data_IF_261089569162
#
_entry.id   IF_261089569162
#
_cell.length_a   1.000
_cell.length_b   1.000
_cell.length_c   1.000
_cell.angle_alpha   90.00
_cell.angle_beta   90.00
_cell.angle_gamma   90.00
#
_symmetry.space_group_name_H-M   'P 1'
#
loop_
_entity.id
_entity.type
_entity.pdbx_description
1 polymer ?
#
# COMPACT_ATOMS: atom_id res chain seq x y z
N UNK A 1 -16.76 50.09 -11.90
CA UNK A 1 -17.54 51.30 -13.25
C UNK A 1 -18.54 50.25 -13.77
N UNK A 2 -19.83 51.30 -14.14
CA UNK A 2 -20.75 50.64 -15.50
C UNK A 2 -19.83 50.12 -16.70
N UNK A 3 -20.88 49.48 -17.75
CA UNK A 3 -21.55 48.89 -18.10
C UNK A 3 -21.45 47.69 -18.43
N UNK A 4 -22.67 46.64 -19.19
CA UNK A 4 -24.02 46.84 -19.69
C UNK A 4 -24.59 45.13 -19.44
N UNK A 5 -25.93 45.68 -19.82
CA UNK A 5 -26.62 44.15 -19.91
C UNK A 5 -26.59 43.66 -21.52
N UNK A 6 -27.44 42.06 -21.81
CA UNK A 6 -28.37 42.09 -22.16
C UNK A 6 -29.26 40.80 -21.89
N UNK A 7 -30.42 40.60 -21.26
CA UNK A 7 -31.25 39.16 -21.64
C UNK A 7 -32.18 39.72 -23.07
N UNK A 8 -32.38 38.33 -23.80
CA UNK A 8 -33.86 37.79 -24.63
C UNK A 8 -33.90 36.75 -24.09
N UNK A 9 -35.61 36.12 -24.55
CA UNK A 9 -35.89 34.73 -24.38
C UNK A 9 -36.75 34.31 -25.84
N UNK A 10 -36.09 32.98 -25.93
CA UNK A 10 -37.40 32.10 -26.67
C UNK A 10 -37.93 32.02 -27.72
N UNK A 11 -37.97 31.23 -29.02
CA UNK A 11 -38.63 30.21 -30.20
C UNK A 11 -39.25 31.03 -31.06
N UNK A 12 -39.79 30.54 -31.84
CA UNK A 12 -39.94 29.02 -32.40
C UNK A 12 -39.59 28.57 -33.39
N UNK A 13 -39.96 27.11 -34.01
CA UNK A 13 -39.35 26.39 -34.82
C UNK A 13 -40.63 26.35 -36.22
N UNK A 14 -40.49 25.66 -37.21
CA UNK A 14 -41.50 25.63 -38.13
C UNK A 14 -41.32 23.85 -38.62
N UNK A 15 -42.42 23.45 -39.05
CA UNK A 15 -42.27 21.75 -39.32
C UNK A 15 -42.01 21.49 -40.75
N UNK A 16 -42.71 20.05 -41.14
CA UNK A 16 -43.41 19.63 -42.18
C UNK A 16 -42.40 17.88 -43.05
N UNK A 17 -43.30 17.22 -42.17
CA UNK A 17 -44.20 16.03 -42.60
C UNK A 17 -43.45 15.15 -43.45
N UNK A 18 -43.82 13.66 -43.84
CA UNK A 18 -45.04 12.91 -43.00
C UNK A 18 -44.69 11.16 -43.15
N UNK A 19 -45.52 11.18 -42.41
CA UNK A 19 -46.22 9.39 -42.04
C UNK A 19 -45.20 8.17 -41.90
N UNK A 20 -46.31 7.02 -41.36
CA UNK A 20 -47.46 6.48 -40.37
C UNK A 20 -47.15 5.37 -40.00
N UNK A 21 -47.64 5.22 -39.24
CA UNK A 21 -48.26 3.70 -38.30
C UNK A 21 -47.68 2.94 -37.92
N UNK A 22 -48.49 2.31 -36.66
CA UNK A 22 -47.83 1.11 -35.61
C UNK A 22 -49.30 0.13 -35.51
N UNK A 23 -49.13 -0.74 -34.79
CA UNK A 23 -48.87 -1.47 -34.12
C UNK A 23 -48.44 -2.89 -33.72
N UNK A 24 -48.67 -3.92 -33.22
CA UNK A 24 -48.72 -5.55 -32.64
C UNK A 24 -48.40 -6.54 -33.84
N UNK A 25 -48.03 -7.46 -33.57
CA UNK A 25 -48.80 -8.37 -31.69
C UNK A 25 -47.63 -9.42 -31.01
N UNK A 26 -47.71 -10.12 -30.30
CA UNK A 26 -47.27 -11.20 -29.48
C UNK A 26 -47.22 -12.58 -30.06
N UNK A 27 -46.22 -13.51 -30.11
CA UNK A 27 -46.47 -14.80 -29.87
C UNK A 27 -45.50 -15.79 -29.81
N UNK A 28 -45.87 -16.70 -28.57
CA UNK A 28 -44.23 -18.00 -28.23
C UNK A 28 -44.28 -19.03 -29.51
N UNK A 29 -43.43 -19.87 -28.37
CA UNK A 29 -42.98 -21.35 -28.91
C UNK A 29 -42.19 -21.26 -30.15
N UNK A 30 -41.57 -22.42 -30.49
CA UNK A 30 -40.60 -23.81 -28.97
C UNK A 30 -40.21 -24.84 -29.95
N UNK A 31 -39.24 -25.46 -29.02
CA UNK A 31 -38.43 -26.83 -29.37
C UNK A 31 -38.70 -27.00 -30.80
N UNK A 32 -37.34 -27.64 -31.30
CA UNK A 32 -37.61 -28.66 -32.55
C UNK A 32 -35.80 -29.19 -32.84
N UNK A 33 -35.11 -30.10 -32.17
CA UNK A 33 -34.08 -30.60 -32.30
C UNK A 33 -34.23 -31.86 -33.67
N UNK A 34 -32.94 -32.11 -34.70
CA UNK A 34 -33.47 -33.50 -35.49
C UNK A 34 -31.95 -33.59 -35.93
N UNK A 35 -31.53 -35.20 -35.77
CA UNK A 35 -30.56 -35.17 -36.05
C UNK A 35 -30.21 -35.55 -37.80
N UNK A 36 -29.58 -35.89 -38.33
CA UNK A 36 -29.13 -36.56 -38.82
C UNK A 36 -27.88 -37.01 -39.98
N UNK A 37 -26.93 -38.02 -39.28
CA UNK A 37 -25.65 -38.74 -40.80
C UNK A 37 -25.23 -37.96 -41.39
N UNK A 38 -23.90 -37.71 -41.66
CA UNK A 38 -23.32 -38.37 -42.51
C UNK A 38 -23.44 -39.05 -43.93
N UNK A 39 -22.19 -38.31 -45.07
CA UNK A 39 -21.93 -39.20 -46.00
C UNK A 39 -20.51 -38.89 -46.39
N UNK A 40 -19.53 -39.58 -46.63
CA UNK A 40 -18.31 -40.35 -47.07
C UNK A 40 -18.56 -39.82 -48.35
N UNK A 41 -17.51 -39.19 -49.26
CA UNK A 41 -17.51 -39.16 -50.45
C UNK A 41 -15.30 -39.29 -50.39
N UNK A 42 -15.17 -40.40 -51.39
CA UNK A 42 -13.71 -40.69 -51.88
C UNK A 42 -12.70 -40.90 -52.89
N UNK A 43 -11.61 -40.68 -53.00
CA UNK A 43 -11.19 -40.79 -54.22
C UNK A 43 -10.90 -38.92 -55.08
N UNK A 44 -10.12 -38.76 -56.02
CA UNK A 44 -8.82 -39.25 -56.59
C UNK A 44 -7.29 -39.05 -56.64
N UNK A 45 -6.45 -39.86 -56.83
CA UNK A 45 -5.12 -39.22 -56.73
C UNK A 45 -4.39 -37.61 -57.42
N UNK A 46 -3.23 -37.53 -57.48
CA UNK A 46 -1.80 -37.54 -58.12
C UNK A 46 -1.07 -37.23 -57.00
N UNK A 47 0.25 -38.20 -57.20
CA UNK A 47 1.34 -37.98 -57.31
C UNK A 47 2.28 -36.69 -56.82
N UNK A 48 3.33 -37.07 -55.78
CA UNK A 48 4.58 -36.75 -55.77
C UNK A 48 5.12 -37.43 -54.47
N UNK A 49 6.03 -38.18 -54.75
CA UNK A 49 6.26 -38.96 -53.05
C UNK A 49 8.14 -39.16 -53.04
N UNK A 50 8.45 -38.75 -51.63
CA UNK A 50 9.49 -39.50 -50.92
C UNK A 50 9.42 -39.65 -49.56
N UNK A 51 9.25 -41.26 -49.25
CA UNK A 51 9.50 -41.78 -47.86
C UNK A 51 10.38 -41.82 -47.53
N UNK A 52 10.24 -41.36 -46.00
CA UNK A 52 10.99 -41.16 -45.02
C UNK A 52 10.12 -42.19 -43.92
N UNK A 53 11.71 -43.04 -42.97
CA UNK A 53 11.05 -44.43 -42.34
C UNK A 53 10.40 -44.11 -41.09
N UNK A 54 8.89 -44.47 -40.59
CA UNK A 54 8.32 -44.73 -39.49
C UNK A 54 8.76 -45.29 -38.45
N UNK A 55 9.27 -44.51 -37.42
CA UNK A 55 9.04 -45.00 -36.02
C UNK A 55 8.37 -44.31 -34.81
N UNK A 56 7.49 -45.12 -33.75
CA UNK A 56 6.78 -44.09 -33.41
C UNK A 56 6.53 -43.56 -32.37
N UNK A 57 5.48 -42.57 -32.52
CA UNK A 57 5.38 -41.71 -31.59
C UNK A 57 3.60 -42.22 -30.65
N UNK A 58 4.10 -42.22 -29.64
CA UNK A 58 3.03 -42.32 -28.43
C UNK A 58 1.58 -41.41 -28.84
N UNK A 59 0.74 -41.63 -28.29
CA UNK A 59 -0.49 -40.86 -28.23
C UNK A 59 -0.56 -40.12 -26.38
N UNK A 60 -0.55 -38.76 -26.76
CA UNK A 60 -0.45 -37.75 -26.15
C UNK A 60 -2.09 -37.35 -26.13
N UNK A 61 -2.91 -37.22 -24.86
CA UNK A 61 -4.14 -37.10 -25.49
C UNK A 61 -4.61 -35.71 -25.01
N UNK A 62 -4.98 -34.92 -25.78
CA UNK A 62 -5.50 -33.20 -25.11
C UNK A 62 -6.15 -33.42 -24.29
N UNK A 63 -6.29 -32.78 -22.82
CA UNK A 63 -6.68 -32.90 -22.33
C UNK A 63 -7.32 -30.92 -22.41
N UNK A 64 -8.64 -31.06 -22.52
CA UNK A 64 -9.10 -29.72 -22.82
C UNK A 64 -9.06 -28.90 -21.06
N UNK A 65 -8.89 -28.09 -21.17
CA UNK A 65 -8.02 -27.29 -20.05
C UNK A 65 -9.58 -26.41 -19.94
N UNK A 66 -10.33 -26.81 -18.76
CA UNK A 66 -11.69 -26.04 -18.46
C UNK A 66 -11.22 -24.67 -18.26
N UNK A 67 -11.40 -23.67 -18.67
CA UNK A 67 -11.66 -22.28 -18.50
C UNK A 67 -12.16 -21.83 -16.94
N UNK A 68 -11.51 -22.12 -16.06
CA UNK A 68 -12.29 -21.60 -14.37
C UNK A 68 -12.28 -19.82 -15.13
N UNK A 69 -13.47 -19.28 -14.74
CA UNK A 69 -13.54 -17.72 -14.58
C UNK A 69 -12.14 -17.35 -13.17
N UNK A 70 -11.71 -16.41 -13.93
CA UNK A 70 -10.79 -15.73 -12.92
C UNK A 70 -11.51 -15.60 -11.35
N UNK A 71 -11.16 -15.95 -10.32
CA UNK A 71 -11.60 -15.42 -9.35
C UNK A 71 -11.22 -14.15 -8.98
N UNK A 72 -11.86 -13.33 -9.22
CA UNK A 72 -11.53 -11.73 -8.94
C UNK A 72 -10.71 -11.58 -7.13
N UNK A 73 -9.92 -11.51 -6.90
CA UNK A 73 -8.78 -11.82 -5.99
C UNK A 73 -9.75 -11.00 -4.64
N UNK A 74 -10.41 -11.70 -3.88
CA UNK A 74 -11.03 -11.16 -2.70
C UNK A 74 -10.41 -10.05 -2.09
N UNK A 75 -10.12 -8.89 -1.94
CA UNK A 75 -9.41 -8.02 -0.91
C UNK A 75 -8.65 -8.82 -0.04
N UNK A 76 -7.50 -9.40 0.20
CA UNK A 76 -6.73 -10.21 1.19
C UNK A 76 -6.87 -9.48 2.69
N UNK A 77 -7.23 -10.43 3.26
CA UNK A 77 -7.55 -9.80 4.96
C UNK A 77 -6.11 -9.77 4.86
N UNK A 78 -5.58 -8.32 5.82
CA UNK A 78 -4.05 -8.68 6.59
C UNK A 78 -3.95 -10.00 7.13
N UNK A 79 -2.50 -10.41 6.99
CA UNK A 79 -2.11 -11.75 8.43
C UNK A 79 -1.84 -11.05 9.46
N UNK A 80 -2.85 -11.58 10.37
CA UNK A 80 -2.81 -10.95 11.59
C UNK A 80 -1.52 -10.84 12.39
N UNK A 81 -0.94 -9.55 12.59
CA UNK A 81 0.44 -9.30 13.14
C UNK A 81 0.46 -10.06 14.65
N UNK A 82 1.42 -10.71 15.46
CA UNK A 82 1.30 -11.01 16.55
C UNK A 82 1.39 -9.65 17.57
N UNK A 83 0.02 -10.45 18.97
CA UNK A 83 -0.63 -9.30 19.00
C UNK A 83 0.14 -8.32 20.46
N UNK A 84 -0.03 -7.75 20.52
CA UNK A 84 0.44 -6.28 21.88
C UNK A 84 -0.25 -7.14 22.64
N UNK A 85 0.13 -6.31 24.18
CA UNK A 85 -0.47 -7.60 25.57
C UNK A 85 -1.16 -6.07 25.92
N UNK A 86 -0.99 -4.64 24.94
CA UNK A 86 -1.83 -3.96 25.60
C UNK A 86 -3.17 -3.55 25.63
N UNK A 87 -4.01 -3.54 26.89
CA UNK A 87 -5.96 -3.79 26.63
C UNK A 87 -6.38 -2.53 26.06
N UNK A 88 -5.77 -1.52 25.13
CA UNK A 88 -6.42 -0.75 24.33
C UNK A 88 -6.08 -1.09 23.20
N UNK A 89 -7.33 -0.33 22.12
CA UNK A 89 -6.77 -0.42 20.69
C UNK A 89 -6.11 1.18 21.02
N UNK A 90 -5.10 1.55 19.89
CA UNK A 90 -4.66 2.52 19.53
C UNK A 90 -5.67 3.45 18.26
N UNK A 91 -5.84 4.37 18.80
CA UNK A 91 -7.09 5.19 18.55
C UNK A 91 -6.78 6.48 17.31
N UNK A 92 -7.11 5.98 16.11
CA UNK A 92 -6.27 6.86 14.84
C UNK A 92 -7.52 8.15 14.31
N UNK A 93 -7.42 8.77 13.84
CA UNK A 93 -7.90 10.25 12.81
C UNK A 93 -7.41 10.29 11.68
N UNK A 94 -8.33 10.24 10.42
CA UNK A 94 -7.94 10.13 9.28
C UNK A 94 -8.43 11.95 8.80
N UNK A 95 -7.17 12.28 8.04
CA UNK A 95 -7.49 13.53 7.27
C UNK A 95 -7.44 13.61 5.80
N UNK A 96 -8.25 13.79 5.38
CA UNK A 96 -8.08 13.93 3.64
C UNK A 96 -8.84 12.29 3.28
N UNK A 97 -10.07 12.13 2.84
CA UNK A 97 -10.96 11.07 2.54
C UNK A 97 -10.68 10.70 1.26
N UNK A 98 -9.73 10.87 0.68
CA UNK A 98 -9.15 10.33 -0.85
C UNK A 98 -9.08 8.89 -0.80
N UNK A 99 -8.11 8.36 -1.56
CA UNK A 99 -7.84 7.20 -1.83
C UNK A 99 -7.17 6.31 -0.79
N UNK A 100 -6.44 7.09 -0.26
CA UNK A 100 -5.27 6.41 1.28
C UNK A 100 -6.41 6.75 2.29
N UNK A 101 -7.03 7.66 2.82
CA UNK A 101 -8.10 7.67 4.04
C UNK A 101 -8.61 6.67 3.70
N UNK A 102 -9.30 6.67 2.56
CA UNK A 102 -10.66 5.38 2.42
C UNK A 102 -10.15 3.76 2.87
N UNK A 103 -8.75 3.64 1.98
CA UNK A 103 -8.48 2.41 2.23
C UNK A 103 -8.05 2.25 4.04
N UNK A 104 -7.32 2.96 4.55
CA UNK A 104 -7.03 2.90 5.96
C UNK A 104 -7.99 2.56 6.81
N UNK A 105 -9.45 3.34 6.32
CA UNK A 105 -10.42 2.89 7.02
C UNK A 105 -11.08 1.57 6.97
N UNK A 106 -10.66 1.05 5.75
CA UNK A 106 -11.16 -0.01 5.50
C UNK A 106 -10.89 -1.12 5.80
N UNK A 107 -9.17 -1.03 5.91
CA UNK A 107 -8.36 -2.10 6.04
C UNK A 107 -8.34 -2.19 7.59
N UNK A 108 -8.75 -1.09 8.48
CA UNK A 108 -8.31 -0.80 9.88
C UNK A 108 -10.18 -1.26 10.52
N UNK A 109 -10.96 -1.92 9.70
CA UNK A 109 -12.41 -2.22 9.59
C UNK A 109 -12.03 -3.91 10.09
N UNK A 110 -11.00 -4.24 9.62
CA UNK A 110 -10.30 -5.70 9.73
C UNK A 110 -9.31 -6.10 10.82
N UNK A 111 -8.92 -5.01 11.52
CA UNK A 111 -7.75 -4.93 12.78
C UNK A 111 -8.99 -5.40 13.66
N UNK A 112 -7.77 -5.95 14.92
CA UNK A 112 -7.88 -5.96 16.21
C UNK A 112 -7.16 -4.70 17.11
N UNK A 113 -6.23 -4.20 17.06
CA UNK A 113 -5.43 -3.32 17.34
C UNK A 113 -5.95 -1.89 16.72
N UNK A 114 -6.51 -1.24 15.12
CA UNK A 114 -6.96 0.30 15.53
C UNK A 114 -7.95 0.16 15.75
N UNK A 115 -7.97 1.27 15.90
CA UNK A 115 -9.82 2.04 15.78
C UNK A 115 -9.34 3.48 15.25
N UNK A 116 -10.38 3.14 14.25
CA UNK A 116 -10.33 4.44 13.20
C UNK A 116 -11.68 5.29 14.10
N UNK A 117 -11.88 6.52 14.95
CA UNK A 117 -12.84 7.08 15.76
C UNK A 117 -12.99 8.29 14.94
N UNK A 118 -12.36 9.00 14.02
CA UNK A 118 -12.84 10.42 13.39
C UNK A 118 -11.93 10.51 11.98
N UNK A 119 -12.93 11.19 11.23
CA UNK A 119 -12.50 11.04 9.97
C UNK A 119 -12.83 12.71 9.77
N UNK A 120 -11.61 13.68 8.87
CA UNK A 120 -11.66 15.01 8.34
C UNK A 120 -12.01 15.17 6.29
N UNK A 121 -13.17 15.32 5.95
CA UNK A 121 -12.83 16.29 4.75
C UNK A 121 -13.47 17.45 4.46
N UNK A 122 -13.10 18.46 4.23
CA UNK A 122 -13.68 19.73 3.98
C UNK A 122 -14.38 19.48 2.40
N UNK A 123 -14.65 18.21 1.71
CA UNK A 123 -15.25 18.94 0.36
C UNK A 123 -16.29 17.52 0.64
N UNK A 124 -16.84 16.92 1.75
CA UNK A 124 -17.23 15.16 1.16
C UNK A 124 -17.51 15.19 3.03
N UNK A 125 -19.54 15.64 2.23
CA UNK A 125 -20.45 15.13 3.87
C UNK A 125 -19.94 13.65 4.21
N UNK A 126 -21.14 13.72 5.34
CA UNK A 126 -21.36 12.22 5.84
C UNK A 126 -21.69 10.98 5.08
N UNK A 127 -22.71 11.84 3.82
CA UNK A 127 -23.73 10.75 3.06
C UNK A 127 -23.10 10.39 2.09
N UNK A 128 -22.20 11.72 0.92
CA UNK A 128 -21.19 10.80 0.34
C UNK A 128 -19.56 10.10 1.11
N UNK A 129 -19.46 10.22 1.69
CA UNK A 129 -18.38 9.70 2.49
C UNK A 129 -18.96 8.00 2.13
N UNK A 130 -19.94 7.82 3.08
CA UNK A 130 -20.59 6.78 3.22
C UNK A 130 -20.72 6.13 1.43
N UNK A 131 -21.31 6.73 0.59
CA UNK A 131 -21.43 6.16 -0.82
C UNK A 131 -20.24 6.14 -1.27
N UNK A 132 -19.00 7.23 -1.30
CA UNK A 132 -17.40 6.30 -1.53
C UNK A 132 -16.69 5.46 -1.22
N UNK A 133 -17.42 5.42 0.45
CA UNK A 133 -16.56 4.34 1.18
C UNK A 133 -17.20 2.70 0.87
N UNK A 134 -18.68 2.73 0.55
CA UNK A 134 -19.26 1.71 0.29
C UNK A 134 -18.89 0.95 -1.75
N UNK A 135 -18.72 2.05 -2.37
CA UNK A 135 -18.57 1.28 -3.80
C UNK A 135 -17.20 1.74 -3.83
N UNK A 136 -16.03 1.20 -4.49
CA UNK A 136 -15.13 1.26 -4.98
C UNK A 136 -14.76 0.65 -6.35
N UNK A 137 -14.47 1.34 -6.95
CA UNK A 137 -14.09 0.68 -8.79
C UNK A 137 -12.86 0.22 -8.36
N UNK A 138 -11.78 -0.27 -7.77
CA UNK A 138 -10.54 -0.62 -7.43
C UNK A 138 -10.87 -1.54 -6.74
N UNK A 139 -11.41 -1.54 -5.94
CA UNK A 139 -11.13 -2.76 -4.27
C UNK A 139 -12.79 -3.33 -4.54
N UNK A 140 -13.45 -3.16 -5.57
CA UNK A 140 -15.18 -3.59 -5.73
C UNK A 140 -15.88 -2.81 -4.33
N UNK A 141 -17.25 -3.47 -3.96
CA UNK A 141 -17.74 -2.28 -3.08
C UNK A 141 -17.22 -2.95 -1.73
N UNK A 142 -17.60 -2.45 -0.66
CA UNK A 142 -17.81 -2.40 0.95
C UNK A 142 -18.50 -3.75 1.04
N UNK A 143 -18.10 -5.04 1.60
CA UNK A 143 -19.12 -5.66 2.20
C UNK A 143 -19.80 -5.99 2.98
N UNK A 144 -19.39 -5.18 4.58
CA UNK A 144 -20.06 -5.06 5.81
C UNK A 144 -20.90 -3.81 5.45
N UNK A 145 -21.24 -3.16 6.82
CA UNK A 145 -22.53 -2.83 6.99
C UNK A 145 -21.69 -1.04 6.92
N UNK A 146 -22.22 0.16 6.69
CA UNK A 146 -21.97 1.28 6.76
C UNK A 146 -23.50 2.12 6.72
N UNK A 147 -23.74 2.65 7.25
CA UNK A 147 -24.94 3.62 7.83
C UNK A 147 -24.51 4.87 7.72
N UNK A 148 -24.81 5.81 8.10
CA UNK A 148 -25.36 7.29 8.07
C UNK A 148 -25.94 7.33 9.33
N UNK A 149 -25.59 7.65 10.72
CA UNK A 149 -26.35 8.27 11.74
C UNK A 149 -26.61 9.26 11.77
N UNK A 150 -25.98 10.81 11.55
CA UNK A 150 -26.64 12.00 11.37
C UNK A 150 -25.40 12.83 10.53
N UNK A 151 -25.50 14.27 10.57
CA UNK A 151 -24.53 15.03 9.51
C UNK A 151 -22.89 14.79 9.77
N UNK A 152 -22.56 14.69 11.15
CA UNK A 152 -21.53 14.06 11.88
C UNK A 152 -20.88 13.16 12.41
N UNK A 153 -21.80 11.90 11.69
CA UNK A 153 -21.57 10.58 12.20
C UNK A 153 -21.76 9.49 11.39
N UNK A 154 -21.00 8.58 11.15
CA UNK A 154 -21.12 7.39 10.07
C UNK A 154 -21.15 6.22 11.20
N UNK A 155 -21.66 5.27 11.23
CA UNK A 155 -21.81 3.94 11.94
C UNK A 155 -21.04 2.40 10.56
N UNK A 156 -19.82 2.10 11.07
CA UNK A 156 -19.18 0.70 10.34
C UNK A 156 -19.28 -0.10 11.50
N UNK A 157 -19.79 -1.39 10.88
CA UNK A 157 -19.81 -2.59 11.16
C UNK A 157 -20.47 -2.53 12.40
N UNK A 158 -20.86 -1.68 13.15
CA UNK A 158 -21.84 -1.24 14.81
C UNK A 158 -20.84 -0.51 15.65
N UNK A 159 -19.42 0.09 14.67
CA UNK A 159 -18.45 1.15 15.57
C UNK A 159 -19.01 2.46 15.19
N UNK A 160 -19.08 3.60 15.84
CA UNK A 160 -19.58 5.18 15.37
C UNK A 160 -18.10 5.22 15.27
N UNK A 161 -18.04 6.65 13.92
CA UNK A 161 -17.09 7.50 13.44
C UNK A 161 -17.43 8.99 13.51
N UNK A 162 -16.89 9.98 14.00
CA UNK A 162 -17.17 10.93 13.88
C UNK A 162 -16.62 11.53 12.70
N UNK A 163 -17.64 12.72 11.99
CA UNK A 163 -17.38 13.04 10.54
C UNK A 163 -17.40 14.42 10.89
N UNK A 164 -15.92 15.12 10.32
CA UNK A 164 -15.53 16.74 10.33
C UNK A 164 -15.22 17.19 8.69
N UNK A 165 -15.61 18.51 8.77
CA UNK A 165 -15.53 18.96 7.14
C UNK A 165 -14.70 20.46 7.11
N UNK A 166 -13.47 20.68 8.26
CA UNK A 166 -12.70 21.58 8.89
C UNK A 166 -11.51 21.78 7.49
N UNK A 167 -11.33 22.85 6.93
CA UNK A 167 -10.42 23.16 6.37
C UNK A 167 -9.09 23.21 6.80
N UNK A 168 -9.09 24.36 8.37
CA UNK A 168 -7.75 24.28 8.73
C UNK A 168 -7.80 23.33 9.71
N UNK A 169 -6.81 22.10 9.64
CA UNK A 169 -6.55 20.94 9.99
C UNK A 169 -6.13 21.28 11.64
N UNK A 170 -6.07 22.60 12.42
CA UNK A 170 -6.17 23.12 13.46
C UNK A 170 -7.43 23.23 14.66
N UNK A 171 -8.73 23.41 13.56
CA UNK A 171 -9.81 22.99 13.82
C UNK A 171 -10.25 22.14 13.91
N UNK A 172 -9.97 20.67 14.12
CA UNK A 172 -10.28 19.73 14.01
C UNK A 172 -10.32 18.93 15.43
N UNK A 173 -10.87 19.02 16.65
CA UNK A 173 -11.49 18.60 17.78
C UNK A 173 -10.58 17.07 17.61
N UNK A 174 -9.72 16.58 17.19
CA UNK A 174 -8.82 15.37 17.83
C UNK A 174 -9.11 14.79 19.16
N UNK A 175 -8.91 15.46 19.83
CA UNK A 175 -8.91 15.01 21.37
C UNK A 175 -10.44 14.83 21.89
N UNK A 176 -11.72 15.61 21.84
CA UNK A 176 -12.65 15.68 21.69
C UNK A 176 -13.27 14.47 21.80
N UNK A 177 -12.46 13.04 20.32
CA UNK A 177 -12.90 12.61 19.83
C UNK A 177 -12.25 11.05 20.68
N UNK A 178 -10.87 11.44 21.08
CA UNK A 178 -10.01 10.79 22.05
C UNK A 178 -8.66 10.08 20.57
N UNK A 179 -8.66 10.97 19.47
CA UNK A 179 -7.53 10.59 18.32
C UNK A 179 -5.71 10.57 19.11
N UNK A 180 -5.39 9.41 18.91
CA UNK A 180 -3.94 9.99 19.62
C UNK A 180 -3.21 9.58 18.43
N UNK A 181 -3.33 9.28 17.39
CA UNK A 181 -2.61 9.40 15.77
C UNK A 181 -3.59 9.94 14.90
N UNK A 182 -2.64 10.91 13.78
CA UNK A 182 -3.82 11.44 12.90
C UNK A 182 -2.97 10.48 11.40
N UNK A 183 -3.56 10.38 10.29
CA UNK A 183 -3.38 9.95 9.21
C UNK A 183 -3.06 10.75 8.54
N UNK A 184 -2.27 11.73 7.66
CA UNK A 184 -2.33 12.70 6.92
C UNK A 184 -2.12 12.79 5.89
N UNK A 185 -3.17 12.34 5.10
CA UNK A 185 -3.72 12.03 3.46
C UNK A 185 -3.94 13.05 2.63
N UNK A 186 -4.39 13.72 2.84
CA UNK A 186 -5.08 15.43 2.04
C UNK A 186 -3.88 15.15 0.89
N UNK A 187 -2.71 15.10 1.10
CA UNK A 187 -1.43 15.73 -0.14
C UNK A 187 -1.10 16.98 0.06
N UNK A 188 -1.88 18.01 1.31
CA UNK A 188 -1.00 19.11 1.34
C UNK A 188 -0.35 19.34 2.27
N UNK A 189 -0.56 18.93 3.75
CA UNK A 189 0.21 19.29 5.00
C UNK A 189 1.27 18.34 5.05
N UNK A 190 2.15 17.88 4.39
CA UNK A 190 3.11 17.27 3.79
C UNK A 190 4.64 17.79 4.82
N UNK A 191 4.71 18.48 5.45
CA UNK A 191 5.79 19.11 5.95
C UNK A 191 5.64 18.86 7.99
N UNK A 192 7.08 18.99 8.52
CA UNK A 192 6.56 18.78 9.97
C UNK A 192 5.74 20.13 10.43
N UNK A 193 5.90 21.50 9.86
CA UNK A 193 5.41 22.32 10.09
C UNK A 193 3.76 22.73 10.40
N UNK A 194 3.50 21.79 9.06
CA UNK A 194 2.23 21.71 8.27
C UNK A 194 1.32 20.63 9.61
N UNK A 195 1.79 19.57 9.32
CA UNK A 195 1.38 18.26 10.15
C UNK A 195 1.37 18.65 11.60
N UNK A 196 2.32 18.93 11.95
CA UNK A 196 2.02 19.47 13.24
C UNK A 196 0.86 20.64 13.74
N UNK A 197 -0.11 21.04 12.88
CA UNK A 197 -0.86 21.80 12.92
C UNK A 197 -2.22 21.37 13.80
N UNK A 198 -2.27 19.90 13.82
CA UNK A 198 -3.15 18.70 13.98
C UNK A 198 -2.84 18.26 15.39
N UNK A 199 -1.94 18.97 16.39
CA UNK A 199 -1.51 18.67 17.38
C UNK A 199 -2.70 20.08 18.82
N UNK A 200 -2.62 20.98 17.61
CA UNK A 200 -3.48 21.88 18.12
C UNK A 200 -5.06 21.12 18.51
N UNK A 201 -5.46 20.59 17.56
CA UNK A 201 -6.90 19.81 17.71
C UNK A 201 -6.78 18.57 19.04
N UNK A 202 -5.29 18.30 19.61
CA UNK A 202 -5.38 17.33 20.64
C UNK A 202 -4.83 16.00 20.22
N UNK A 203 -4.44 15.76 18.47
CA UNK A 203 -3.47 14.65 18.17
C UNK A 203 -2.05 14.32 18.91
N UNK A 204 -1.67 13.34 19.53
CA UNK A 204 -0.24 12.86 20.12
C UNK A 204 0.55 13.11 18.87
N UNK A 205 0.39 12.41 17.89
CA UNK A 205 1.08 11.88 16.67
C UNK A 205 0.75 12.40 15.13
N UNK A 206 1.64 12.45 14.09
CA UNK A 206 1.00 12.59 12.92
C UNK A 206 1.94 11.40 11.97
N UNK A 207 1.40 10.53 11.16
CA UNK A 207 1.60 9.80 10.19
C UNK A 207 1.49 10.64 8.65
N UNK A 208 2.58 11.40 7.63
CA UNK A 208 2.13 11.88 6.75
C UNK A 208 1.97 10.44 5.58
N UNK A 209 0.82 10.61 4.94
CA UNK A 209 0.59 9.38 4.20
C UNK A 209 1.61 10.03 2.50
N UNK A 210 2.64 10.30 2.77
CA UNK A 210 3.00 10.90 1.47
C UNK A 210 4.66 11.07 1.95
N UNK A 211 5.75 11.12 0.85
CA UNK A 211 7.23 11.63 1.38
C UNK A 211 6.91 13.01 1.65
N UNK A 212 7.66 13.51 3.10
CA UNK A 212 8.08 14.96 3.48
C UNK A 212 9.15 15.10 3.23
N UNK A 213 9.46 16.72 3.10
CA UNK A 213 10.84 17.27 2.20
C UNK A 213 11.66 17.20 3.94
N UNK A 214 11.42 17.27 5.65
CA UNK A 214 11.37 17.65 6.59
C UNK A 214 11.55 16.52 7.20
N UNK A 215 10.21 15.81 7.54
CA UNK A 215 9.58 14.86 8.79
C UNK A 215 10.64 13.89 8.18
N UNK A 216 11.02 12.80 9.56
CA UNK A 216 11.70 11.51 9.25
C UNK A 216 10.60 10.51 8.51
N UNK A 217 11.32 9.69 7.62
CA UNK A 217 10.88 8.68 7.07
C UNK A 217 11.18 7.48 7.04
N UNK A 218 9.99 6.41 7.19
CA UNK A 218 10.04 5.19 7.73
C UNK A 218 9.29 4.28 6.80
N UNK A 219 10.09 3.27 6.65
CA UNK A 219 9.30 2.01 5.48
C UNK A 219 9.67 0.70 6.48
N UNK A 220 8.21 -0.04 7.07
CA UNK A 220 8.44 -0.64 8.01
C UNK A 220 8.99 -2.43 7.19
N UNK A 221 9.53 -3.14 7.37
CA UNK A 221 10.66 -3.94 7.37
C UNK A 221 12.04 -3.56 6.74
N UNK A 222 12.31 -2.29 7.10
CA UNK A 222 13.35 -1.47 6.84
C UNK A 222 14.11 -0.97 7.82
N UNK A 223 13.58 0.41 8.28
CA UNK A 223 13.90 1.45 9.07
C UNK A 223 13.23 1.90 10.42
N UNK A 224 12.00 1.21 10.50
CA UNK A 224 10.88 1.05 11.32
C UNK A 224 11.32 1.70 12.86
N UNK A 225 12.65 0.60 13.21
CA UNK A 225 13.24 0.16 14.49
C UNK A 225 14.06 1.47 15.05
N UNK A 226 14.21 2.43 13.90
CA UNK A 226 15.12 3.97 14.03
C UNK A 226 14.00 4.89 14.91
N UNK A 227 12.57 4.70 14.70
CA UNK A 227 11.66 5.35 15.51
C UNK A 227 11.72 5.82 16.54
N UNK A 228 11.26 6.98 17.29
CA UNK A 228 12.13 7.41 18.48
C UNK A 228 10.67 8.16 18.97
N UNK A 229 10.28 7.92 20.27
CA UNK A 229 9.07 8.64 20.72
C UNK A 229 9.13 10.04 20.42
N UNK A 230 10.20 10.73 20.82
CA UNK A 230 9.99 12.33 20.73
C UNK A 230 9.65 12.60 19.01
N UNK A 231 9.56 11.76 18.33
CA UNK A 231 9.07 12.08 16.57
C UNK A 231 7.70 11.94 17.19
N UNK A 232 7.52 13.42 16.79
CA UNK A 232 5.42 13.27 16.77
C UNK A 232 5.12 13.48 15.41
N UNK A 233 6.04 14.33 14.60
CA UNK A 233 5.36 13.89 12.72
C UNK A 233 6.70 13.15 11.96
N UNK A 234 5.71 11.84 11.35
CA UNK A 234 7.13 11.41 10.62
C UNK A 234 6.27 11.02 9.05
N UNK A 235 6.64 10.15 8.55
CA UNK A 235 6.43 10.23 7.15
C UNK A 235 6.85 9.00 6.78
N UNK A 236 5.41 8.30 6.38
CA UNK A 236 5.40 6.59 5.77
C UNK A 236 5.97 6.61 4.29
N UNK A 237 6.93 7.43 4.06
CA UNK A 237 7.43 7.62 2.30
C UNK A 237 6.55 7.29 1.50
N UNK A 238 6.93 7.06 0.29
CA UNK A 238 5.90 6.40 -0.59
C UNK A 238 5.45 5.21 -1.22
N UNK A 239 4.77 4.71 -1.56
CA UNK A 239 3.71 3.75 -2.28
C UNK A 239 5.66 2.88 -3.02
N UNK A 240 6.15 3.57 -4.05
CA UNK A 240 7.24 2.75 -4.77
C UNK A 240 8.69 2.77 -4.06
N UNK A 241 8.81 3.99 -2.66
CA UNK A 241 9.64 3.90 -2.02
C UNK A 241 9.54 2.41 -1.15
N UNK A 242 8.50 1.82 -0.47
CA UNK A 242 8.07 0.91 0.21
C UNK A 242 8.23 -0.02 -0.71
N UNK A 243 8.08 -0.44 -1.65
CA UNK A 243 7.92 -1.45 -3.03
C UNK A 243 9.59 -1.05 -3.26
N UNK A 244 10.84 -0.44 -3.50
CA UNK A 244 11.91 -0.39 -3.44
C UNK A 244 12.83 -0.62 -2.42
N UNK A 245 12.38 -0.13 -1.59
CA UNK A 245 13.34 -0.26 -0.21
C UNK A 245 13.45 -1.91 0.67
N UNK A 246 12.88 -2.74 0.68
CA UNK A 246 12.89 -4.07 0.92
C UNK A 246 13.67 -5.08 0.47
N UNK A 247 13.61 -4.64 -1.55
CA UNK A 247 14.37 -5.25 -2.41
C UNK A 247 15.37 -4.83 -2.38
N UNK A 248 15.89 -3.44 -2.38
CA UNK A 248 17.30 -2.81 -2.41
C UNK A 248 17.64 -3.55 -0.98
N UNK A 249 17.35 -3.50 0.33
CA UNK A 249 17.90 -3.95 1.45
C UNK A 249 18.28 -5.27 1.46
N UNK A 250 17.59 -6.37 0.90
CA UNK A 250 18.18 -7.84 0.54
C UNK A 250 19.43 -7.98 -0.44
N UNK A 251 18.85 -7.08 -1.55
CA UNK A 251 20.57 -6.63 -2.43
C UNK A 251 21.74 -6.65 -1.86
N UNK A 252 21.35 -5.41 -1.67
CA UNK A 252 22.56 -4.73 -0.43
C UNK A 252 23.15 -5.37 0.45
N UNK A 253 22.43 -5.90 1.51
CA UNK A 253 22.98 -6.88 2.66
C UNK A 253 23.96 -8.15 2.22
N UNK A 254 23.34 -8.96 0.93
CA UNK A 254 23.62 -9.89 0.56
C UNK A 254 24.89 -9.75 -0.37
N UNK A 255 24.66 -8.65 -1.67
CA UNK A 255 26.01 -8.31 -2.35
C UNK A 255 26.44 -6.87 -2.63
N UNK A 256 25.85 -6.37 -1.73
CA UNK A 256 26.09 -4.99 -1.87
C UNK A 256 25.43 -4.05 -3.14
N UNK A 257 25.01 -2.86 -3.19
CA UNK A 257 24.94 -2.23 -4.93
C UNK A 257 25.70 -1.15 -4.65
N UNK A 258 26.70 -1.30 -6.09
CA UNK A 258 27.19 0.09 -6.31
C UNK A 258 26.91 1.75 -6.64
N UNK A 259 25.98 0.80 -7.48
CA UNK A 259 24.93 1.91 -7.89
C UNK A 259 23.79 1.55 -8.38
N UNK A 260 22.59 1.65 -9.31
CA UNK A 260 21.74 1.91 -9.58
C UNK A 260 20.49 2.65 -9.94
N UNK A 261 19.70 2.05 -10.98
CA UNK A 261 18.60 3.64 -11.85
C UNK A 261 17.48 2.54 -11.48
N UNK A 262 16.30 3.23 -11.52
CA UNK A 262 14.95 2.60 -10.62
C UNK A 262 14.06 3.56 -12.04
N UNK A 263 13.07 2.37 -12.35
CA UNK A 263 12.07 3.13 -12.87
C UNK A 263 10.63 2.21 -12.32
N UNK A 264 9.64 3.07 -11.94
CA UNK A 264 8.31 2.83 -11.86
C UNK A 264 7.59 2.83 -12.93
N UNK A 265 6.85 1.73 -13.47
CA UNK A 265 5.74 2.10 -14.25
C UNK A 265 4.61 2.00 -13.24
N UNK A 266 3.52 3.00 -13.19
CA UNK A 266 2.82 3.55 -12.17
C UNK A 266 1.54 3.60 -12.83
N UNK A 267 0.56 2.96 -11.61
CA UNK A 267 -0.58 3.76 -11.99
C UNK A 267 -1.16 5.00 -12.20
N UNK A 268 -2.48 5.20 -12.94
CA UNK A 268 -2.81 6.82 -12.76
C UNK A 268 -3.52 7.00 -11.27
N UNK A 269 -3.09 8.14 -10.93
CA UNK A 269 -3.50 9.25 -9.48
C UNK A 269 -3.96 10.44 -9.69
N UNK A 270 -5.08 10.14 -8.81
CA UNK A 270 -5.90 11.27 -8.28
C UNK A 270 -5.12 13.22 -8.67
N UNK A 271 -4.38 13.09 -8.96
CA UNK A 271 -3.60 14.23 -9.41
C UNK A 271 -3.45 14.80 -11.14
N UNK A 272 -3.72 13.82 -11.78
CA UNK A 272 -3.60 13.48 -13.46
C UNK A 272 -5.03 13.44 -13.57
N UNK A 273 -5.15 14.11 -15.45
CA UNK A 273 -6.44 14.76 -15.58
C UNK A 273 -7.09 13.49 -16.41
N UNK A 274 -8.61 13.66 -16.78
CA UNK A 274 -9.13 12.51 -17.57
C UNK A 274 -8.64 13.56 -19.31
N UNK A 275 -8.70 14.64 -19.10
CA UNK A 275 -8.12 15.09 -20.71
C UNK A 275 -7.23 16.04 -20.66
N UNK A 276 -6.63 16.51 -21.37
CA UNK A 276 -5.64 17.42 -21.67
C UNK A 276 -6.04 19.01 -20.83
N UNK A 277 -5.09 18.87 -19.78
CA UNK A 277 -5.77 19.97 -19.13
C UNK A 277 -4.06 20.69 -18.22
N UNK A 278 -4.58 22.06 -17.29
CA UNK A 278 -3.73 22.40 -16.54
C UNK A 278 -3.01 21.96 -15.95
N UNK A 279 -1.69 22.04 -15.50
CA UNK A 279 -0.90 21.45 -14.46
C UNK A 279 0.18 22.38 -14.05
N UNK A 280 0.43 23.00 -12.71
CA UNK A 280 1.13 23.95 -12.78
C UNK A 280 2.72 23.99 -12.30
N UNK A 281 3.43 22.63 -11.89
CA UNK A 281 4.37 21.73 -11.95
C UNK A 281 4.80 20.31 -12.84
N UNK A 282 4.16 19.96 -13.08
CA UNK A 282 4.37 18.79 -14.16
C UNK A 282 3.49 18.87 -15.13
N UNK A 283 3.91 19.41 -16.50
CA UNK A 283 3.07 19.68 -18.03
C UNK A 283 2.52 18.32 -18.07
N UNK A 284 3.73 17.52 -17.98
CA UNK A 284 3.85 15.82 -18.59
C UNK A 284 1.88 15.85 -17.44
N UNK A 285 2.05 15.34 -16.39
CA UNK A 285 0.85 15.17 -15.39
C UNK A 285 -0.14 15.79 -16.08
N UNK A 286 0.05 17.14 -16.86
CA UNK A 286 -1.47 17.54 -17.30
C UNK A 286 -1.90 17.12 -18.71
N UNK A 287 -1.11 15.81 -18.97
CA UNK A 287 -1.94 15.22 -20.31
C UNK A 287 -2.99 13.93 -19.86
N UNK A 288 -3.79 13.79 -20.70
CA UNK A 288 -5.00 13.13 -20.43
C UNK A 288 -4.55 11.43 -20.12
N UNK A 289 -4.56 11.33 -18.78
CA UNK A 289 -4.18 9.30 -17.99
C UNK A 289 -4.36 8.57 -18.82
N UNK A 290 -5.96 8.38 -19.27
CA UNK A 290 -6.13 7.01 -20.02
C UNK A 290 -5.36 6.98 -21.23
N UNK A 291 -5.26 7.88 -22.05
CA UNK A 291 -4.50 7.79 -23.30
C UNK A 291 -2.95 8.07 -23.86
N UNK A 292 -2.44 8.23 -22.05
CA UNK A 292 -0.83 8.17 -22.58
C UNK A 292 0.28 7.79 -21.67
N UNK A 293 1.21 7.58 -22.27
CA UNK A 293 2.48 7.05 -21.16
C UNK A 293 2.90 8.51 -20.60
N UNK A 294 3.51 8.23 -20.12
CA UNK A 294 3.44 10.22 -19.27
C UNK A 294 5.01 9.37 -18.24
N UNK A 295 6.06 9.99 -18.85
CA UNK A 295 7.05 10.45 -18.46
C UNK A 295 7.36 11.30 -17.00
N UNK A 296 7.53 10.96 -16.10
CA UNK A 296 7.55 12.29 -14.36
C UNK A 296 8.78 11.66 -13.80
N UNK A 297 8.86 12.57 -13.09
CA UNK A 297 9.68 12.59 -11.88
C UNK A 297 9.44 11.83 -10.76
N UNK A 298 10.26 10.99 -9.98
CA UNK A 298 9.96 10.69 -8.64
C UNK A 298 11.05 11.01 -7.58
N UNK A 299 11.40 11.27 -6.86
CA UNK A 299 12.09 11.05 -5.42
C UNK A 299 12.36 10.08 -4.73
N UNK A 300 11.39 8.71 -5.21
CA UNK A 300 11.63 7.23 -4.55
C UNK A 300 12.75 6.54 -4.26
N UNK A 301 13.24 6.62 -5.57
CA UNK A 301 14.90 6.19 -5.28
C UNK A 301 15.80 6.69 -4.45
N UNK A 302 15.47 7.93 -4.65
CA UNK A 302 16.47 8.94 -3.92
C UNK A 302 16.36 8.82 -2.01
N UNK A 303 14.41 8.55 -1.81
CA UNK A 303 14.52 8.09 -0.59
C UNK A 303 14.68 6.96 0.05
N UNK A 304 15.20 6.08 -0.97
CA UNK A 304 15.72 4.47 -0.64
C UNK A 304 17.24 5.65 0.52
N UNK A 305 17.91 6.33 -0.09
CA UNK A 305 18.19 6.63 0.64
C UNK A 305 18.86 7.61 2.49
N UNK A 306 17.70 8.00 2.69
CA UNK A 306 17.27 8.24 3.40
C UNK A 306 16.70 7.20 4.24
N UNK A 307 16.43 5.81 4.18
CA UNK A 307 15.68 4.81 5.23
C UNK A 307 17.11 3.70 5.31
N UNK A 308 17.79 3.85 4.01
CA UNK A 308 18.40 2.99 4.27
C UNK A 308 19.92 3.86 3.86
N UNK A 309 20.67 4.87 5.07
CA UNK A 309 22.03 5.42 4.32
C UNK A 309 22.76 5.01 4.01
N UNK A 310 23.35 3.48 3.56
CA UNK A 310 24.45 3.07 2.92
C UNK A 310 24.14 3.07 1.46
N UNK A 311 22.79 3.07 0.82
CA UNK A 311 22.59 3.44 -0.44
C UNK A 311 22.56 5.27 -0.27
N UNK A 312 22.32 5.86 0.42
CA UNK A 312 22.36 7.95 -0.16
C UNK A 312 23.48 7.32 -1.02
N UNK A 313 22.56 8.09 -2.63
CA UNK A 313 23.47 8.84 -3.48
C UNK A 313 23.68 7.38 -4.64
N UNK A 314 22.91 6.30 -4.24
CA UNK A 314 24.09 5.18 -4.92
C UNK A 314 22.34 5.39 -5.86
N UNK A 315 21.51 5.29 -5.23
CA UNK A 315 19.90 5.07 -6.09
C UNK A 315 19.05 6.63 -6.54
N UNK A 316 18.96 6.61 -7.46
CA UNK A 316 17.88 7.04 -8.52
C UNK A 316 16.87 6.72 -9.33
N UNK A 317 16.08 7.58 -10.00
CA UNK A 317 15.14 7.10 -11.02
C UNK A 317 14.20 8.28 -11.27
N UNK A 318 13.24 7.54 -12.19
CA UNK A 318 11.96 8.19 -12.57
C UNK A 318 10.45 7.32 -12.99
N UNK A 319 9.54 7.85 -13.24
CA UNK A 319 8.42 7.13 -13.21
C UNK A 319 7.73 6.96 -14.51
N UNK A 320 7.44 6.27 -15.33
CA UNK A 320 5.88 6.42 -16.34
C UNK A 320 5.03 6.12 -15.70
N UNK A 321 3.86 7.30 -16.28
CA UNK A 321 2.51 6.73 -15.78
C UNK A 321 1.59 5.85 -16.60
N UNK A 322 0.64 5.28 -16.47
CA UNK A 322 0.39 4.15 -17.41
C UNK A 322 -0.94 4.28 -17.39
N UNK A 323 -2.09 3.97 -18.18
CA UNK A 323 -3.21 4.17 -18.33
C UNK A 323 -3.87 2.40 -17.51
N UNK A 324 -3.12 2.30 -16.46
CA UNK A 324 -3.90 1.56 -15.44
C UNK A 324 -4.39 2.44 -14.05
N UNK A 325 -5.71 1.65 -13.77
CA UNK A 325 -6.28 2.25 -12.24
C UNK A 325 -5.81 2.32 -11.08
N UNK A 326 -5.17 1.34 -10.77
CA UNK A 326 -4.32 0.72 -10.05
C UNK A 326 -2.83 -0.48 -10.17
N UNK A 327 -2.46 -1.03 -8.80
CA UNK A 327 -1.08 -1.49 -9.49
C UNK A 327 0.09 -1.04 -10.07
N UNK A 328 1.19 -1.18 -9.33
CA UNK A 328 2.34 -0.80 -10.64
C UNK A 328 3.50 -1.53 -10.28
N UNK A 329 4.60 -1.20 -10.54
CA UNK A 329 5.29 -2.13 -10.59
C UNK A 329 7.06 -1.05 -10.62
N UNK A 330 8.25 -1.58 -10.26
CA UNK A 330 9.53 -1.01 -9.85
C UNK A 330 10.42 -2.42 -10.91
N UNK A 331 11.06 -1.29 -12.20
CA UNK A 331 12.12 -1.94 -12.15
C UNK A 331 13.66 -1.31 -11.62
N UNK A 332 13.99 -2.21 -11.19
CA UNK A 332 15.65 -1.64 -11.03
C UNK A 332 16.72 -2.26 -11.55
N UNK A 333 17.19 -1.57 -12.24
CA UNK A 333 18.56 -2.08 -12.87
C UNK A 333 19.76 -1.55 -11.88
N UNK A 334 20.47 -2.42 -11.58
CA UNK A 334 21.62 -2.41 -10.43
C UNK A 334 22.89 -2.98 -10.52
N UNK A 335 24.27 -2.70 -10.07
CA UNK A 335 25.15 -2.93 -10.39
C UNK A 335 26.02 -3.49 -8.88
N UNK A 336 26.09 -4.87 -9.01
CA UNK A 336 25.78 -5.82 -7.73
C UNK A 336 28.14 -5.43 -7.56
N UNK A 337 28.17 -5.49 -6.23
CA UNK A 337 29.39 -5.00 -5.77
C UNK A 337 30.32 -6.86 -5.63
N UNK A 338 29.46 -7.78 -5.08
CA UNK A 338 29.73 -9.57 -4.99
C UNK A 338 28.94 -10.01 -6.30
N UNK A 339 29.93 -10.52 -6.80
CA UNK A 339 29.23 -11.08 -7.95
C UNK A 339 28.46 -12.38 -7.78
N UNK A 340 27.10 -12.66 -8.09
CA UNK A 340 26.16 -13.30 -7.98
C UNK A 340 25.67 -13.89 -9.41
N UNK A 341 25.36 -15.02 -9.69
CA UNK A 341 23.97 -15.48 -10.26
C UNK A 341 22.71 -15.01 -9.91
N UNK A 342 22.06 -15.44 -11.07
CA UNK A 342 20.81 -14.49 -10.82
C UNK A 342 19.59 -15.43 -10.38
N UNK A 343 20.01 -17.02 -9.95
CA UNK A 343 19.51 -17.81 -9.21
C UNK A 343 20.49 -17.65 -7.96
N UNK A 344 20.92 -17.18 -7.13
CA UNK A 344 21.67 -16.75 -5.93
C UNK A 344 20.77 -15.54 -6.04
N UNK A 345 20.61 -14.46 -6.61
CA UNK A 345 19.74 -13.42 -6.42
C UNK A 345 18.37 -13.44 -5.60
N UNK A 346 17.81 -14.64 -6.70
CA UNK A 346 16.40 -14.60 -6.11
C UNK A 346 16.38 -15.67 -5.22
N UNK A 347 17.27 -16.59 -4.63
CA UNK A 347 17.41 -17.70 -3.45
C UNK A 347 17.44 -16.58 -2.42
N UNK A 348 18.15 -15.57 -2.50
CA UNK A 348 18.09 -14.33 -1.43
C UNK A 348 17.00 -13.95 -0.88
N UNK A 349 16.36 -13.31 -2.44
CA UNK A 349 15.18 -12.10 -2.18
C UNK A 349 13.87 -13.35 -1.47
N UNK A 350 13.94 -14.92 -1.90
CA UNK A 350 12.98 -15.81 -1.85
C UNK A 350 13.12 -15.98 -0.03
N UNK A 351 14.00 -16.23 0.59
CA UNK A 351 14.68 -16.79 1.91
C UNK A 351 13.70 -15.46 2.50
N UNK A 352 14.82 -14.12 2.37
CA UNK A 352 13.94 -12.54 3.15
C UNK A 352 12.38 -12.32 2.83
N UNK A 353 11.81 -12.99 1.54
CA UNK A 353 10.16 -12.61 1.61
C UNK A 353 9.02 -14.05 2.49
N UNK A 354 10.17 -15.32 2.62
CA UNK A 354 9.81 -16.47 3.52
C UNK A 354 10.24 -16.32 4.95
N UNK A 355 11.18 -15.72 5.35
CA UNK A 355 11.52 -15.64 6.46
C UNK A 355 10.77 -13.67 7.29
N UNK A 356 12.34 -12.85 6.92
CA UNK A 356 12.90 -11.52 7.87
C UNK A 356 11.63 -10.56 7.36
N UNK A 357 11.27 -10.77 5.86
CA UNK A 357 10.52 -9.63 5.00
C UNK A 357 9.19 -10.20 5.06
N UNK A 358 8.17 -11.11 5.70
CA UNK A 358 7.64 -12.37 5.41
C UNK A 358 6.10 -10.97 5.65
N UNK A 359 5.07 -11.19 5.03
CA UNK A 359 3.92 -9.70 4.63
C UNK A 359 4.38 -8.67 3.71
N UNK A 360 5.92 -8.06 4.08
CA UNK A 360 6.33 -6.74 3.43
C UNK A 360 6.87 -7.51 2.03
N UNK A 361 7.79 -7.94 1.95
CA UNK A 361 8.02 -8.60 0.34
C UNK A 361 7.48 -10.16 0.54
N UNK A 362 7.34 -10.01 -0.75
CA UNK A 362 6.51 -11.23 -1.09
C UNK A 362 7.67 -11.69 -2.84
N UNK A 363 7.45 -13.21 -2.91
CA UNK A 363 7.89 -13.29 -4.00
C UNK A 363 7.15 -14.30 -4.99
N UNK A 364 7.31 -14.11 -6.17
CA UNK A 364 6.43 -15.31 -7.29
C UNK A 364 7.21 -15.34 -8.56
N UNK A 365 7.54 -17.14 -8.72
CA UNK A 365 7.89 -17.44 -10.04
C UNK A 365 6.74 -17.89 -11.35
N UNK A 366 5.38 -17.07 -10.74
CA UNK A 366 4.09 -17.25 -11.56
C UNK A 366 4.55 -16.68 -12.91
N UNK A 367 3.63 -16.92 -14.04
CA UNK A 367 3.42 -15.68 -14.80
C UNK A 367 2.48 -14.74 -14.70
N UNK A 368 2.08 -13.76 -14.39
CA UNK A 368 1.71 -12.83 -13.45
C UNK A 368 1.66 -11.52 -14.20
N UNK A 369 0.35 -10.48 -13.85
CA UNK A 369 0.24 -9.40 -14.64
C UNK A 369 0.32 -8.54 -13.35
N UNK A 370 -0.26 -7.57 -13.64
CA UNK A 370 -0.78 -6.18 -12.75
C UNK A 370 -1.81 -6.50 -12.05
N UNK A 371 -2.98 -6.89 -12.73
CA UNK A 371 -4.36 -7.27 -12.07
C UNK A 371 -4.45 -8.76 -10.79
N UNK A 372 -3.33 -9.26 -11.23
CA UNK A 372 -3.29 -10.52 -10.24
C UNK A 372 -2.96 -9.92 -8.75
N UNK A 373 -2.42 -8.73 -8.27
CA UNK A 373 -2.13 -8.04 -7.08
C UNK A 373 -3.18 -6.68 -6.55
N UNK A 374 -4.12 -7.01 -7.14
CA UNK A 374 -4.98 -5.89 -7.21
C UNK A 374 -5.88 -6.36 -5.49
N UNK A 375 -5.35 -5.37 -4.21
CA UNK A 375 -5.40 -5.79 -2.89
C UNK A 375 -4.52 -6.27 -2.47
N UNK A 376 -3.63 -7.04 -2.75
CA UNK A 376 -2.42 -7.42 -2.11
C UNK A 376 -1.77 -6.75 -1.27
N UNK A 377 -1.52 -7.12 0.29
CA UNK A 377 -1.25 -6.30 1.80
C UNK A 377 0.15 -6.16 1.60
N UNK A 378 0.98 -6.82 0.31
CA UNK A 378 2.44 -6.79 0.99
C UNK A 378 2.83 -5.29 -0.05
N UNK A 379 3.70 -4.90 0.64
CA UNK A 379 4.86 -3.74 0.04
C UNK A 379 5.72 -3.74 -1.55
N UNK A 380 5.64 -5.09 -1.68
CA UNK A 380 6.49 -5.28 -2.70
C UNK A 380 6.68 -6.92 -3.17
N UNK A 381 6.32 -7.08 -4.31
CA UNK A 381 6.35 -9.02 -4.54
C UNK A 381 7.43 -8.95 -5.78
N UNK A 382 8.44 -9.33 -5.47
CA UNK A 382 9.31 -9.81 -6.57
C UNK A 382 8.79 -11.45 -7.52
N UNK A 383 9.37 -10.55 -8.66
CA UNK A 383 8.98 -11.14 -9.85
C UNK A 383 10.13 -12.17 -10.51
N UNK A 384 10.12 -13.57 -10.22
CA UNK A 384 11.46 -13.64 -10.31
C UNK A 384 12.01 -14.55 -11.97
N UNK A 385 10.73 -13.92 -13.10
CA UNK A 385 10.71 -14.41 -14.24
C UNK A 385 10.72 -13.43 -14.65
N UNK A 386 10.45 -11.95 -15.03
CA UNK A 386 10.71 -10.65 -15.10
C UNK A 386 11.56 -9.98 -15.30
N UNK A 387 12.49 -10.15 -14.54
CA UNK A 387 13.79 -10.15 -13.90
C UNK A 387 15.01 -10.70 -15.04
N UNK A 388 15.89 -9.85 -15.02
CA UNK A 388 17.52 -10.41 -15.79
C UNK A 388 18.76 -10.05 -15.64
N UNK A 389 19.23 -10.91 -15.25
CA UNK A 389 20.55 -10.96 -15.67
C UNK A 389 21.74 -10.66 -16.65
N UNK A 390 21.90 -9.30 -16.90
CA UNK A 390 23.00 -9.71 -18.35
C UNK A 390 24.83 -9.82 -17.60
N UNK A 391 24.97 -9.89 -16.52
CA UNK A 391 26.45 -10.18 -16.42
C UNK A 391 26.47 -10.68 -14.73
N UNK A 392 26.91 -11.24 -13.99
CA UNK A 392 27.35 -11.92 -12.63
C UNK A 392 26.64 -10.63 -11.82
N UNK A 393 27.36 -8.95 -12.22
CA UNK A 393 27.28 -8.43 -11.65
C UNK A 393 26.55 -7.19 -12.01
N UNK A 394 25.61 -7.31 -12.72
CA UNK A 394 24.79 -6.06 -13.70
C UNK A 394 23.57 -7.33 -13.86
N UNK A 395 22.63 -6.49 -13.08
CA UNK A 395 20.90 -7.12 -13.03
C UNK A 395 19.95 -6.53 -13.11
N UNK A 396 18.57 -7.00 -13.58
CA UNK A 396 17.43 -5.99 -13.39
C UNK A 396 16.59 -7.23 -12.99
N UNK A 397 15.80 -6.15 -11.95
CA UNK A 397 14.91 -6.77 -10.75
C UNK A 397 13.33 -6.26 -10.80
N UNK A 398 12.46 -6.97 -11.29
CA UNK A 398 11.37 -6.50 -11.07
C UNK A 398 10.26 -6.45 -9.86
N UNK A 399 9.60 -5.78 -9.32
CA UNK A 399 9.07 -5.99 -8.10
C UNK A 399 7.41 -5.41 -8.53
N UNK A 400 6.43 -6.00 -7.88
CA UNK A 400 4.78 -4.99 -7.83
C UNK A 400 4.87 -5.18 -6.99
N UNK A 401 3.48 -3.80 -6.81
CA UNK A 401 3.26 -3.00 -5.41
C UNK A 401 1.92 -3.00 -5.90
N UNK A 402 0.60 -2.91 -5.10
CA UNK A 402 -0.40 -2.46 -5.15
C UNK A 402 -0.31 -1.20 -4.56
N UNK A 403 0.25 -0.28 -5.49
CA UNK A 403 0.61 1.43 -4.61
C UNK A 403 -0.77 2.45 -3.44
N UNK A 404 -1.74 1.49 -3.61
CA UNK A 404 -3.28 1.60 -2.74
C UNK A 404 -3.00 1.11 -1.43
N UNK A 405 -3.27 -0.28 -1.95
CA UNK A 405 -3.89 -0.93 -0.54
C UNK A 405 -2.16 -1.59 0.57
N UNK A 406 -1.22 -1.96 -0.51
CA UNK A 406 0.04 -2.38 0.48
C UNK A 406 0.48 -1.07 0.58
N UNK A 407 0.47 0.03 0.56
CA UNK A 407 0.75 1.23 0.83
C UNK A 407 0.11 1.70 2.06
N UNK A 408 -1.41 1.70 2.11
CA UNK A 408 -2.37 1.57 3.17
C UNK A 408 -2.33 0.67 4.30
N UNK A 409 -1.88 -0.59 3.94
CA UNK A 409 -1.38 -1.29 5.45
C UNK A 409 -0.56 -1.07 6.12
N UNK A 410 0.79 -0.78 4.85
CA UNK A 410 1.90 0.16 5.99
C UNK A 410 1.88 1.34 6.84
N UNK A 411 0.90 2.39 6.72
CA UNK A 411 0.35 3.10 7.21
C UNK A 411 0.06 2.98 8.64
N UNK A 412 -1.02 1.24 8.53
CA UNK A 412 -1.63 1.51 10.03
C UNK A 412 -0.51 0.88 10.38
N UNK A 413 0.38 -0.37 9.89
CA UNK A 413 1.88 -0.92 10.90
C UNK A 413 2.43 -0.25 11.48
N UNK A 414 3.08 0.85 10.54
CA UNK A 414 3.47 2.14 11.30
C UNK A 414 3.26 2.71 12.42
N UNK A 415 2.11 2.78 12.53
CA UNK A 415 1.47 3.09 13.51
C UNK A 415 1.02 2.40 14.72
N UNK A 416 0.95 1.05 14.66
CA UNK A 416 1.36 -0.26 15.28
C UNK A 416 2.58 -0.29 16.42
N UNK A 417 3.59 0.08 15.53
CA UNK A 417 4.64 0.01 15.54
C UNK A 417 5.23 1.20 16.77
N UNK A 418 4.78 2.43 16.20
CA UNK A 418 5.04 3.75 16.77
C UNK A 418 4.48 3.71 18.01
N UNK A 419 3.47 2.87 18.33
CA UNK A 419 2.24 2.77 19.41
C UNK A 419 3.25 1.56 20.17
N UNK A 420 3.51 0.60 20.02
CA UNK A 420 4.61 -0.57 20.61
C UNK A 420 5.72 0.09 20.83
N UNK A 421 6.46 1.03 20.34
CA UNK A 421 7.80 1.71 21.19
C UNK A 421 6.94 2.59 22.57
N UNK A 422 6.67 3.49 21.89
CA UNK A 422 5.66 4.42 23.15
C UNK A 422 5.60 3.83 24.19
N UNK A 423 4.65 3.19 24.39
CA UNK A 423 3.68 1.86 25.21
C UNK A 423 5.29 1.19 25.87
N UNK A 424 6.26 0.80 25.63
CA UNK A 424 7.58 0.21 26.28
C UNK A 424 8.16 1.09 26.63
N UNK A 425 8.50 2.13 26.33
CA UNK A 425 9.16 3.67 27.10
C UNK A 425 8.61 3.83 28.13
N UNK A 426 7.10 3.87 28.04
CA UNK A 426 6.45 3.98 29.96
C UNK A 426 6.87 3.31 30.62
N UNK A 427 6.41 2.03 30.22
CA UNK A 427 6.53 0.48 30.75
C UNK A 427 8.23 1.10 31.64
N UNK A 428 9.12 0.92 31.03
CA UNK A 428 10.87 1.23 31.16
C UNK A 428 10.64 2.55 32.37
N UNK A 429 10.20 3.31 32.00
CA UNK A 429 9.91 5.08 32.70
C UNK A 429 9.13 4.65 34.31
N UNK A 430 8.68 3.91 34.19
CA UNK A 430 7.55 3.28 35.83
C UNK A 430 8.19 2.67 36.26
N UNK A 431 9.13 1.56 35.78
CA UNK A 431 9.98 0.80 36.35
C UNK A 431 11.67 1.63 36.84
N UNK A 432 11.85 2.41 36.22
CA UNK A 432 13.08 3.14 36.21
C UNK A 432 13.23 4.49 37.71
N UNK A 433 12.21 4.84 37.56
CA UNK A 433 12.37 5.54 38.89
C UNK A 433 11.21 6.37 39.44
N UNK A 434 10.76 7.05 40.38
CA UNK A 434 9.62 7.60 41.53
C UNK A 434 11.03 8.85 41.94
N UNK A 435 12.16 8.66 41.13
CA UNK A 435 13.18 9.62 41.30
C UNK A 435 13.72 9.96 40.19
N UNK A 436 14.02 11.31 39.98
CA UNK A 436 15.12 11.70 38.88
C UNK A 436 16.03 11.65 39.64
N UNK A 437 17.21 10.75 38.26
CA UNK A 437 18.56 11.15 37.92
C UNK A 437 18.66 11.24 36.60
N UNK A 438 19.41 12.29 36.46
CA UNK A 438 19.92 12.76 35.09
C UNK A 438 21.13 11.75 34.73
N UNK A 439 20.89 10.65 33.57
CA UNK A 439 21.84 9.77 33.70
C UNK A 439 22.69 10.09 31.69
N UNK A 440 23.87 10.25 31.80
CA UNK A 440 24.29 10.67 29.91
C UNK A 440 24.06 9.20 29.38
N UNK A 441 23.67 9.44 28.11
CA UNK A 441 23.52 7.94 27.61
C UNK A 441 25.11 7.66 26.68
N UNK A 442 25.41 6.33 27.63
CA UNK A 442 26.68 5.20 26.45
C UNK A 442 26.26 4.17 26.70
N UNK A 443 26.19 3.49 25.40
CA UNK A 443 25.89 1.69 25.02
C UNK A 443 26.71 1.02 25.58
N UNK A 444 25.44 0.08 26.41
CA UNK A 444 25.82 -1.20 26.47
C UNK A 444 24.84 -2.01 27.38
N UNK A 445 24.76 -3.20 27.24
CA UNK A 445 23.37 -4.15 27.74
C UNK A 445 23.77 -4.08 29.25
N UNK A 446 23.11 -3.70 30.12
CA UNK A 446 23.07 -4.19 31.63
C UNK A 446 21.85 -4.39 32.22
N UNK A 447 21.45 -5.50 32.17
CA UNK A 447 20.02 -6.30 32.87
C UNK A 447 20.25 -5.68 34.39
N UNK A 448 19.39 -4.81 34.67
CA UNK A 448 19.26 -4.57 36.23
C UNK A 448 18.50 -5.23 36.90
N UNK A 449 18.26 -5.80 37.67
CA UNK A 449 17.50 -6.72 38.60
C UNK A 449 16.94 -6.01 40.01
N UNK A 450 16.04 -5.42 39.99
CA UNK A 450 15.63 -4.45 41.27
C UNK A 450 15.14 -5.73 42.29
N UNK A 451 15.74 -5.11 43.29
CA UNK A 451 15.45 -5.86 44.60
C UNK A 451 14.46 -5.37 45.68
N UNK A 452 13.63 -5.44 46.24
CA UNK A 452 12.86 -5.06 46.77
C UNK A 452 13.11 -4.25 47.76
N UNK A 453 14.38 -4.00 48.66
CA UNK A 453 14.74 -2.70 49.46
C UNK A 453 15.40 -2.26 49.07
N UNK A 454 15.35 -1.24 48.55
CA UNK A 454 16.21 0.84 48.47
C UNK A 454 17.50 1.04 48.19
N UNK A 455 18.04 0.18 47.99
CA UNK A 455 19.50 0.42 48.20
C UNK A 455 19.76 -0.75 46.43
N UNK A 456 20.57 0.33 45.85
CA UNK A 456 21.54 0.90 44.67
C UNK A 456 22.42 -0.38 45.06
N UNK A 457 22.64 -1.62 44.40
CA UNK A 457 24.06 -2.34 44.44
C UNK A 457 24.67 -2.07 43.06
N UNK A 458 26.10 -1.34 43.32
CA UNK A 458 26.48 -1.36 41.96
C UNK A 458 27.62 -3.02 41.58
N UNK A 459 27.07 -3.46 40.66
CA UNK A 459 27.26 -4.80 40.52
C UNK A 459 28.80 -4.76 39.60
N UNK A 460 30.15 -4.95 40.36
CA UNK A 460 31.10 -4.65 39.33
C UNK A 460 31.72 -6.18 38.96
N UNK A 461 32.47 -6.20 38.10
CA UNK A 461 32.68 -7.02 36.90
C UNK A 461 33.29 -8.24 37.78
N UNK A 462 32.52 -9.52 38.36
CA UNK A 462 32.86 -10.86 37.94
C UNK A 462 32.33 -11.26 38.85
N UNK A 463 31.08 -11.88 38.38
CA UNK A 463 30.40 -13.44 39.99
C UNK A 463 30.19 -14.54 39.08
N UNK A 464 30.03 -15.65 39.34
CA UNK A 464 29.63 -17.21 38.14
C UNK A 464 28.61 -17.55 38.66
N UNK A 465 28.01 -17.97 37.83
CA UNK A 465 26.28 -18.43 37.40
C UNK A 465 26.70 -20.08 38.12
N UNK A 466 26.48 -20.21 39.56
CA UNK A 466 25.93 -21.27 39.88
C UNK A 466 25.80 -20.83 41.64
N UNK A 467 25.08 -19.64 41.93
CA UNK A 467 23.63 -20.28 43.47
C UNK A 467 22.99 -19.25 42.95
N UNK A 468 21.34 -19.99 42.18
CA UNK A 468 20.38 -19.16 42.42
C UNK A 468 19.08 -20.60 42.73
N UNK A 469 19.39 -20.93 44.23
CA UNK A 469 18.50 -21.45 44.65
C UNK A 469 17.12 -21.12 45.66
N UNK A 470 16.00 -20.99 44.63
CA UNK A 470 14.79 -20.52 45.68
C UNK A 470 14.80 -19.18 46.34
N UNK A 471 13.67 -18.77 45.32
CA UNK A 471 12.69 -17.55 45.91
C UNK A 471 11.03 -18.06 44.94
N UNK A 472 9.87 -18.26 46.25
CA UNK A 472 8.64 -18.22 45.62
C UNK A 472 8.14 -17.62 44.51
N UNK A 473 7.11 -17.65 43.75
CA UNK A 473 6.66 -17.21 43.21
C UNK A 473 5.10 -16.21 44.09
N UNK A 474 5.06 -15.49 44.67
CA UNK A 474 3.60 -14.89 44.98
C UNK A 474 2.99 -13.64 43.55
N UNK A 475 1.47 -13.30 43.93
CA UNK A 475 0.64 -13.33 43.16
C UNK A 475 0.77 -11.95 42.64
#
# INVERSE_FOLDING_TARGET
MALSSSFVRSAPSPVIDSDAFCPSERSKVSCGGLNHNANAVKFQSSMFGTNVPVDSSSLQKYSTRSIQPIKATATEAPPAVPKSRSSGKTRIGINGFGRIGRLVLRIATFRDDIDVVAVNDPFIDAKYMAYMFKYDSTHGPYKETIRVVDESTLEINGKQIKVTSKRDPADIPWGDYGVEYVVESSGVFTTVEKASVHQKGGAKKVVISAPSADAPMFVVGVNENTYKPSMDVVSNASCTTNCLAPLAKVVHEEFGIVEGLMTTVHATTATQKTVDGPSMKDWRGGRGAGQNIIPSSTGAAKAVGKVLPELNGKLTGMAFRVPTPNVSVVDLTCRLDKSASYDDVKAAIKYAAEGPLKGILGYTDEDVVSNDFLGDSRSSIFDAKAGIGLSKSFVKLVSWYDNEWGYSNRVLDLIEHMALVAASFFTFYVVAGGNEVDAGWRSGLVDFVLSGNGEVCEIGSKTNIADWNGMALWR
#
